data_IF_714382252069
#
_entry.id   IF_714382252069
#
_cell.length_a   1.000
_cell.length_b   1.000
_cell.length_c   1.000
_cell.angle_alpha   90.00
_cell.angle_beta   90.00
_cell.angle_gamma   90.00
#
_symmetry.space_group_name_H-M   'P 1'
#
loop_
_entity.id
_entity.type
_entity.pdbx_description
1 polymer ?
#
# COMPACT_ATOMS: atom_id res chain seq x y z
N UNK A 1 -5.52 -7.99 5.20
CA UNK A 1 -3.97 -6.91 5.29
C UNK A 1 -3.58 -6.69 6.80
N UNK A 2 -4.84 -6.07 7.60
CA UNK A 2 -4.38 -5.53 9.09
C UNK A 2 -3.67 -6.97 9.44
N UNK A 3 -4.13 -7.92 9.82
CA UNK A 3 -3.09 -9.05 10.13
C UNK A 3 -1.53 -9.78 9.55
N UNK A 4 -1.21 -9.15 8.84
CA UNK A 4 -0.29 -8.99 8.20
C UNK A 4 0.68 -7.94 9.09
N UNK A 5 0.14 -7.02 8.19
CA UNK A 5 0.71 -5.45 9.44
C UNK A 5 0.80 -5.35 11.21
N UNK A 6 0.05 -6.25 11.32
CA UNK A 6 0.33 -6.60 13.00
C UNK A 6 1.72 -7.01 13.10
N UNK A 7 2.04 -8.39 12.02
CA UNK A 7 2.90 -9.28 12.43
C UNK A 7 4.12 -8.71 12.00
N UNK A 8 4.42 -7.39 11.61
CA UNK A 8 5.48 -6.43 11.58
C UNK A 8 5.26 -5.99 12.51
N UNK A 9 5.10 -5.55 13.37
CA UNK A 9 4.37 -4.28 14.29
C UNK A 9 4.30 -2.54 13.66
N UNK A 10 3.87 -2.75 12.59
CA UNK A 10 3.90 -1.58 11.71
C UNK A 10 2.13 -1.55 11.32
N UNK A 11 1.98 -0.14 10.70
CA UNK A 11 0.42 0.48 10.66
C UNK A 11 0.14 -0.04 9.18
N UNK A 12 -1.37 -0.82 8.65
CA UNK A 12 -1.61 -0.66 7.28
C UNK A 12 -0.78 0.03 6.26
N UNK A 13 -0.44 1.64 6.32
CA UNK A 13 -0.23 2.58 5.41
C UNK A 13 1.32 1.87 5.01
N UNK A 14 1.92 1.72 6.58
CA UNK A 14 3.51 1.89 6.35
C UNK A 14 3.39 0.12 5.77
N UNK A 15 2.87 -0.88 5.32
CA UNK A 15 3.15 -2.02 5.30
C UNK A 15 2.51 -1.95 3.49
N UNK A 16 1.55 -0.80 3.14
CA UNK A 16 1.73 0.03 1.87
C UNK A 16 2.05 0.32 0.97
N UNK A 17 2.57 1.11 2.17
CA UNK A 17 3.74 1.73 1.03
C UNK A 17 5.34 1.06 0.94
N UNK A 18 5.80 -0.21 1.95
CA UNK A 18 6.52 -1.41 1.80
C UNK A 18 6.49 -2.15 0.60
N UNK A 19 5.16 -2.52 0.62
CA UNK A 19 4.74 -3.57 -0.75
C UNK A 19 4.92 -3.02 -1.90
N UNK A 20 5.32 -1.96 -2.41
CA UNK A 20 5.86 -1.54 -3.75
C UNK A 20 6.96 -1.67 -3.91
N UNK A 21 7.89 -0.76 -2.58
CA UNK A 21 8.95 -1.05 -2.65
C UNK A 21 10.01 -2.49 -2.52
N UNK A 22 9.11 -3.58 -2.44
CA UNK A 22 9.96 -4.86 -2.73
C UNK A 22 9.77 -5.33 -3.86
N UNK A 23 8.95 -4.68 -4.64
CA UNK A 23 8.44 -4.76 -5.80
C UNK A 23 9.20 -3.71 -6.94
N UNK A 24 10.45 -3.22 -6.37
CA UNK A 24 11.49 -2.29 -6.70
C UNK A 24 10.43 -0.96 -7.44
N UNK A 25 9.34 -0.41 -7.10
CA UNK A 25 8.71 0.69 -7.38
C UNK A 25 8.62 1.53 -6.76
N UNK A 26 8.51 2.86 -6.70
CA UNK A 26 8.85 3.86 -5.68
C UNK A 26 7.16 4.46 -5.34
N UNK A 27 6.54 4.24 -4.41
CA UNK A 27 5.42 4.81 -3.56
C UNK A 27 5.79 6.45 -3.43
N UNK A 28 4.67 6.86 -3.85
CA UNK A 28 4.52 7.96 -3.46
C UNK A 28 3.27 8.95 -2.71
N UNK A 29 3.63 8.57 -1.24
CA UNK A 29 2.26 9.02 -0.69
C UNK A 29 2.53 9.96 -0.16
N UNK A 30 0.91 11.17 -1.05
CA UNK A 30 0.71 12.40 -0.44
C UNK A 30 0.38 12.37 1.67
N UNK A 31 1.25 13.33 1.61
CA UNK A 31 0.34 14.06 3.03
C UNK A 31 1.16 15.66 3.48
N UNK A 32 0.32 16.15 3.85
CA UNK A 32 0.78 17.78 4.43
C UNK A 32 1.01 17.24 6.04
N UNK A 33 0.67 16.38 6.60
CA UNK A 33 1.15 16.03 8.15
C UNK A 33 2.64 15.72 8.53
N UNK A 34 3.19 16.19 9.29
CA UNK A 34 4.82 16.03 9.47
C UNK A 34 4.91 14.86 10.20
N UNK A 35 3.88 14.09 11.22
CA UNK A 35 3.51 12.78 12.09
C UNK A 35 3.39 11.62 10.99
N UNK A 36 2.39 12.03 9.95
CA UNK A 36 2.61 10.99 9.10
C UNK A 36 3.71 11.20 7.61
N UNK A 37 4.36 12.14 7.70
CA UNK A 37 5.62 11.75 6.80
C UNK A 37 6.80 11.37 7.35
N UNK A 38 6.61 11.51 8.29
CA UNK A 38 7.70 10.90 9.56
C UNK A 38 7.58 9.03 9.70
N UNK A 39 5.93 8.83 10.04
CA UNK A 39 6.02 7.36 10.23
C UNK A 39 5.85 6.50 8.34
N UNK A 40 5.65 7.11 7.48
CA UNK A 40 5.57 6.93 5.94
C UNK A 40 7.32 6.76 5.33
N UNK A 41 7.86 7.56 5.74
CA UNK A 41 9.59 7.13 5.90
C UNK A 41 9.95 5.92 6.77
N UNK A 42 9.28 6.03 7.80
CA UNK A 42 9.51 4.62 8.51
C UNK A 42 9.27 2.73 8.37
N UNK A 43 9.66 2.45 7.33
CA UNK A 43 9.34 1.09 6.36
C UNK A 43 10.72 0.48 6.13
N UNK A 44 11.80 0.76 6.84
CA UNK A 44 13.06 -0.43 6.88
C UNK A 44 13.06 -1.78 7.34
N UNK A 45 11.81 -2.41 7.18
CA UNK A 45 10.98 -3.96 7.56
C UNK A 45 11.19 -4.87 6.09
N UNK A 46 11.35 -5.92 5.60
CA UNK A 46 11.08 -6.77 5.02
C UNK A 46 10.30 -7.71 5.09
N UNK A 47 9.28 -7.47 3.83
CA UNK A 47 7.95 -8.67 3.72
C UNK A 47 8.66 -9.84 3.34
N UNK A 48 7.98 -10.58 4.35
CA UNK A 48 8.19 -12.12 3.83
C UNK A 48 8.13 -12.37 2.57
N UNK A 49 8.52 -13.45 1.62
CA UNK A 49 8.04 -14.26 0.39
C UNK A 49 6.62 -14.70 0.55
N UNK A 50 6.36 -15.29 1.60
CA UNK A 50 4.74 -15.92 1.88
C UNK A 50 3.88 -14.73 2.02
N UNK A 51 4.06 -14.02 2.97
CA UNK A 51 3.21 -12.79 3.11
C UNK A 51 3.23 -11.36 1.60
N UNK A 52 4.41 -11.42 0.99
CA UNK A 52 4.18 -11.23 -0.69
C UNK A 52 3.38 -11.71 -1.44
N UNK A 53 3.07 -13.28 -1.52
CA UNK A 53 2.23 -13.91 -2.48
C UNK A 53 1.05 -14.19 -1.95
N UNK A 54 0.64 -13.60 -0.67
CA UNK A 54 -1.31 -12.90 0.28
C UNK A 54 -0.71 -11.73 -0.79
N UNK A 55 -0.04 -10.50 -0.63
CA UNK A 55 -0.07 -9.40 -0.82
C UNK A 55 -0.52 -9.17 -2.26
N UNK A 56 0.23 -10.09 -3.22
CA UNK A 56 -0.03 -9.86 -4.60
C UNK A 56 -1.58 -10.77 -5.30
N UNK A 57 -2.01 -11.36 -4.10
CA UNK A 57 -3.68 -11.88 -4.52
C UNK A 57 -4.57 -11.23 -4.01
N UNK A 58 -4.18 -10.02 -3.48
CA UNK A 58 -5.80 -8.88 -3.00
C UNK A 58 -5.68 -8.54 -4.57
N UNK A 59 -7.39 -8.45 -4.94
CA UNK A 59 -7.94 -8.13 -5.85
C UNK A 59 -8.09 -6.74 -6.16
N UNK A 60 -8.01 -6.88 -7.81
CA UNK A 60 -7.91 -5.36 -7.97
C UNK A 60 -9.35 -4.42 -7.45
N UNK A 61 -8.92 -3.51 -7.04
CA UNK A 61 -10.09 -3.06 -6.66
C UNK A 61 -10.85 -2.39 -8.01
N UNK A 62 -11.99 -3.08 -8.09
CA UNK A 62 -12.54 -2.63 -9.12
C UNK A 62 -13.35 -1.48 -9.41
N UNK A 63 -13.77 -0.64 -8.57
CA UNK A 63 -14.59 0.43 -8.28
C UNK A 63 -13.69 1.25 -7.38
N UNK A 64 -13.47 2.63 -8.02
CA UNK A 64 -12.30 3.40 -7.12
C UNK A 64 -13.62 4.68 -6.08
N UNK A 65 -15.12 4.36 -6.32
CA UNK A 65 -15.84 4.39 -5.83
C UNK A 65 -16.24 6.17 -6.12
N UNK A 66 -15.09 7.49 -5.81
CA UNK A 66 -15.75 8.41 -6.30
C UNK A 66 -15.41 8.96 -7.43
N UNK A 67 -14.04 8.34 -7.55
CA UNK A 67 -13.30 8.72 -9.06
C UNK A 67 -13.78 7.61 -10.25
N UNK A 68 -14.64 6.64 -10.16
CA UNK A 68 -15.34 5.50 -11.06
C UNK A 68 -16.37 6.38 -12.31
N UNK A 69 -16.40 7.59 -12.38
CA UNK A 69 -17.09 8.52 -12.87
C UNK A 69 -16.19 9.26 -14.09
N UNK A 70 -14.87 8.98 -13.90
CA UNK A 70 -13.45 9.91 -14.62
C UNK A 70 -13.42 8.80 -15.96
N UNK A 71 -13.52 9.22 -17.05
CA UNK A 71 -13.53 8.71 -18.23
C UNK A 71 -12.33 7.83 -18.39
N UNK A 72 -11.23 7.72 -17.76
CA UNK A 72 -10.32 7.36 -17.72
C UNK A 72 -10.30 5.92 -17.20
N UNK A 73 -11.37 5.93 -16.55
CA UNK A 73 -11.44 4.79 -15.70
C UNK A 73 -13.05 3.79 -16.11
N UNK A 74 -13.96 4.45 -17.03
CA UNK A 74 -15.04 3.58 -17.83
C UNK A 74 -14.93 3.17 -18.85
N UNK A 75 -13.73 3.24 -19.59
CA UNK A 75 -13.86 1.93 -20.46
C UNK A 75 -12.42 0.71 -21.02
N UNK A 76 -12.68 0.12 -19.41
CA UNK A 76 -11.87 -1.03 -19.45
C UNK A 76 -13.42 -2.40 -19.46
#
# INVERSE_FOLDING_TARGET
MQAIADKYYVSIVQLGIRYPLELDLLPLPKTANPAHMKSNADVGFKISQNDMELLNQIQPIRDDGAASHLPVFTNK
#
